data_IF_568337583279
#
_entry.id   IF_568337583279
#
_cell.length_a   1.000
_cell.length_b   1.000
_cell.length_c   1.000
_cell.angle_alpha   90.00
_cell.angle_beta   90.00
_cell.angle_gamma   90.00
#
_symmetry.space_group_name_H-M   'P 1'
#
loop_
_entity.id
_entity.type
_entity.pdbx_description
1 polymer ?
#
# COMPACT_ATOMS: atom_id res chain seq x y z
N UNK A 1 -15.26 -84.26 -21.30
CA UNK A 1 -16.27 -84.02 -19.60
C UNK A 1 -16.86 -82.26 -19.99
N UNK A 2 -17.78 -82.52 -20.19
CA UNK A 2 -18.99 -82.37 -19.15
C UNK A 2 -18.92 -81.43 -18.37
N UNK A 3 -19.66 -80.33 -18.61
CA UNK A 3 -21.15 -80.00 -18.45
C UNK A 3 -21.21 -79.28 -17.10
N UNK A 4 -22.30 -78.33 -16.84
CA UNK A 4 -22.99 -77.32 -17.46
C UNK A 4 -22.81 -76.01 -16.91
N UNK A 5 -24.03 -75.18 -17.34
CA UNK A 5 -25.20 -75.09 -17.72
C UNK A 5 -26.00 -73.94 -17.28
N UNK A 6 -25.81 -72.99 -17.56
CA UNK A 6 -27.25 -72.00 -17.68
C UNK A 6 -28.45 -72.33 -17.47
N UNK A 7 -29.50 -71.28 -16.91
CA UNK A 7 -29.12 -69.57 -17.80
C UNK A 7 -30.18 -68.82 -16.82
N UNK A 8 -30.13 -67.12 -17.05
CA UNK A 8 -30.91 -66.25 -17.61
C UNK A 8 -32.64 -65.81 -16.26
N UNK A 9 -31.67 -64.48 -15.63
CA UNK A 9 -33.32 -63.68 -16.14
C UNK A 9 -32.52 -62.23 -15.64
N UNK A 10 -32.47 -61.18 -16.50
CA UNK A 10 -33.43 -59.94 -16.82
C UNK A 10 -33.30 -59.07 -15.01
N UNK A 11 -32.99 -57.66 -15.57
CA UNK A 11 -32.93 -56.69 -15.04
C UNK A 11 -31.98 -55.64 -15.36
N UNK A 12 -32.46 -54.23 -16.44
CA UNK A 12 -31.86 -53.02 -17.00
C UNK A 12 -33.24 -52.01 -16.24
N UNK A 13 -32.53 -50.60 -16.59
CA UNK A 13 -31.46 -50.19 -15.62
C UNK A 13 -31.00 -48.97 -14.60
N UNK A 14 -30.24 -48.11 -14.00
CA UNK A 14 -30.51 -47.45 -13.57
C UNK A 14 -28.65 -46.54 -13.51
N UNK A 15 -28.80 -45.78 -14.50
CA UNK A 15 -27.79 -44.39 -14.71
C UNK A 15 -26.09 -44.67 -14.49
N UNK A 16 -25.70 -44.51 -15.02
CA UNK A 16 -23.90 -43.80 -14.52
C UNK A 16 -23.66 -43.10 -13.70
N UNK A 17 -22.69 -43.40 -12.93
CA UNK A 17 -22.05 -42.37 -12.17
C UNK A 17 -20.31 -42.18 -12.74
N UNK A 18 -20.30 -41.23 -13.48
CA UNK A 18 -18.67 -41.31 -14.70
C UNK A 18 -17.99 -41.21 -13.10
N UNK A 19 -17.08 -41.14 -13.13
CA UNK A 19 -15.60 -40.81 -12.71
C UNK A 19 -15.63 -39.03 -12.39
N UNK A 20 -15.20 -38.49 -11.37
CA UNK A 20 -14.80 -37.18 -11.32
C UNK A 20 -13.07 -37.25 -10.44
N UNK A 21 -12.50 -36.40 -11.11
CA UNK A 21 -10.79 -36.28 -11.00
C UNK A 21 -11.18 -35.69 -9.39
N UNK A 22 -9.66 -36.15 -8.47
CA UNK A 22 -9.16 -35.39 -7.46
C UNK A 22 -8.35 -34.37 -7.88
N UNK A 23 -9.27 -32.67 -8.04
CA UNK A 23 -8.73 -31.61 -8.56
C UNK A 23 -9.51 -30.73 -7.85
N UNK A 24 -9.61 -30.54 -6.71
CA UNK A 24 -10.15 -29.39 -5.71
C UNK A 24 -10.51 -29.08 -4.18
N UNK A 25 -9.27 -29.90 -3.91
CA UNK A 25 -8.94 -29.26 -2.60
C UNK A 25 -7.96 -28.51 -1.84
N UNK A 26 -7.24 -28.22 -2.53
CA UNK A 26 -6.20 -27.45 -3.09
C UNK A 26 -6.52 -25.79 -2.98
N UNK A 27 -7.69 -25.37 -3.49
CA UNK A 27 -8.00 -24.40 -3.61
C UNK A 27 -8.89 -23.30 -2.63
N UNK A 28 -9.41 -24.32 -1.65
CA UNK A 28 -9.98 -24.05 -0.80
C UNK A 28 -9.55 -23.01 0.47
N UNK A 29 -8.10 -23.19 0.71
CA UNK A 29 -7.20 -23.04 1.79
C UNK A 29 -6.35 -21.53 1.30
N UNK A 30 -6.18 -21.50 -0.22
CA UNK A 30 -5.42 -20.16 0.05
C UNK A 30 -6.22 -19.35 -0.16
N UNK A 31 -7.76 -19.38 -0.36
CA UNK A 31 -8.72 -18.09 -0.48
C UNK A 31 -8.97 -17.92 1.17
N UNK A 32 -8.86 -18.63 2.19
CA UNK A 32 -9.06 -18.13 3.44
C UNK A 32 -8.13 -17.55 3.55
N UNK A 33 -6.74 -17.37 3.48
CA UNK A 33 -5.99 -16.34 3.84
C UNK A 33 -5.67 -15.04 3.63
N UNK A 34 -5.80 -14.98 2.29
CA UNK A 34 -5.83 -13.80 1.57
C UNK A 34 -6.83 -12.38 2.14
N UNK A 35 -7.82 -13.09 2.54
CA UNK A 35 -9.27 -12.69 3.33
C UNK A 35 -9.03 -11.82 4.69
N UNK A 36 -8.73 -12.74 5.05
CA UNK A 36 -7.89 -12.94 6.81
C UNK A 36 -6.95 -11.44 6.82
N UNK A 37 -6.09 -11.23 6.03
CA UNK A 37 -5.22 -10.24 5.90
C UNK A 37 -5.92 -8.29 6.10
N UNK A 38 -7.40 -9.07 5.04
CA UNK A 38 -7.97 -7.30 5.26
C UNK A 38 -8.73 -7.13 6.34
N UNK A 39 -9.53 -7.80 6.80
CA UNK A 39 -9.99 -7.40 8.24
C UNK A 39 -9.67 -8.03 9.81
N UNK A 40 -8.49 -8.48 10.03
CA UNK A 40 -8.15 -9.04 11.11
C UNK A 40 -8.05 -7.47 12.15
N UNK A 41 -8.36 -6.45 11.99
CA UNK A 41 -9.04 -5.45 12.79
C UNK A 41 -10.35 -5.39 13.70
N UNK A 42 -11.40 -6.28 13.50
CA UNK A 42 -12.43 -6.28 13.90
C UNK A 42 -13.21 -7.30 14.83
N UNK A 43 -12.63 -7.90 16.17
CA UNK A 43 -14.07 -8.06 17.10
C UNK A 43 -14.94 -7.37 17.40
N UNK A 44 -15.60 -7.67 16.61
CA UNK A 44 -17.30 -7.74 17.16
C UNK A 44 -18.42 -8.71 16.67
N UNK A 45 -19.00 -9.60 17.37
CA UNK A 45 -19.94 -10.62 16.69
C UNK A 45 -20.66 -10.31 15.77
N UNK A 46 -20.77 -8.92 15.10
CA UNK A 46 -21.83 -9.08 14.18
C UNK A 46 -21.42 -9.07 12.56
N UNK A 47 -20.02 -8.85 12.22
CA UNK A 47 -19.06 -8.41 11.01
C UNK A 47 -18.90 -9.41 10.63
N UNK A 48 -18.18 -10.67 11.79
CA UNK A 48 -18.10 -11.92 10.75
C UNK A 48 -19.08 -12.06 9.77
N UNK A 49 -20.65 -11.84 10.68
CA UNK A 49 -21.54 -12.74 10.12
C UNK A 49 -21.87 -11.97 8.75
N UNK A 50 -21.96 -10.50 8.60
CA UNK A 50 -22.15 -9.43 7.75
C UNK A 50 -20.84 -9.72 6.29
N UNK A 51 -19.83 -9.76 6.78
CA UNK A 51 -18.84 -10.29 5.39
C UNK A 51 -19.29 -11.42 4.96
N UNK A 52 -19.72 -12.40 5.62
CA UNK A 52 -19.91 -14.02 5.50
C UNK A 52 -21.13 -13.84 4.54
N UNK A 53 -22.52 -13.20 4.72
CA UNK A 53 -23.65 -12.67 4.12
C UNK A 53 -23.14 -12.08 2.92
N UNK A 54 -22.59 -10.88 3.27
CA UNK A 54 -21.79 -10.17 1.63
C UNK A 54 -21.47 -11.45 0.60
N UNK A 55 -20.35 -12.49 1.01
CA UNK A 55 -20.34 -13.36 0.44
C UNK A 55 -20.94 -14.36 -0.37
N UNK A 56 -21.56 -15.27 0.43
CA UNK A 56 -22.93 -15.96 0.33
C UNK A 56 -23.73 -15.49 -0.61
N UNK A 57 -24.11 -14.00 -0.60
CA UNK A 57 -25.19 -13.49 -1.73
C UNK A 57 -25.00 -12.94 -2.64
N UNK A 58 -23.45 -12.74 -2.55
CA UNK A 58 -22.89 -12.26 -4.03
C UNK A 58 -21.82 -12.94 -4.58
N UNK A 59 -21.16 -14.28 -4.17
CA UNK A 59 -20.56 -14.81 -5.44
C UNK A 59 -21.18 -15.69 -6.48
N UNK A 60 -22.81 -15.86 -6.41
CA UNK A 60 -22.53 -16.54 -7.22
C UNK A 60 -24.23 -15.54 -8.01
N UNK A 61 -24.19 -14.91 -8.84
CA UNK A 61 -25.34 -13.65 -9.85
C UNK A 61 -25.47 -14.71 -10.42
N UNK A 62 -26.71 -15.32 -10.74
CA UNK A 62 -27.68 -15.46 -12.17
C UNK A 62 -27.88 -14.37 -12.83
N UNK A 63 -27.58 -14.55 -13.92
CA UNK A 63 -27.86 -12.89 -15.09
C UNK A 63 -30.11 -13.44 -14.93
N UNK A 64 -30.79 -12.50 -15.09
CA UNK A 64 -32.13 -12.72 -15.05
C UNK A 64 -32.47 -12.90 -16.19
N UNK A 65 -31.90 -12.61 -17.10
CA UNK A 65 -32.46 -13.33 -18.74
C UNK A 65 -32.05 -14.50 -19.18
N UNK A 66 -30.83 -14.49 -18.74
CA UNK A 66 -30.44 -16.39 -19.06
C UNK A 66 -29.84 -17.62 -18.33
N UNK A 67 -29.87 -16.99 -17.01
CA UNK A 67 -29.72 -17.82 -16.08
C UNK A 67 -28.53 -18.11 -15.53
N UNK A 68 -27.14 -17.91 -16.22
CA UNK A 68 -25.83 -18.04 -16.25
C UNK A 68 -25.13 -17.34 -15.43
N UNK A 69 -24.62 -17.95 -14.34
CA UNK A 69 -23.98 -17.64 -12.83
C UNK A 69 -22.60 -17.26 -13.25
N UNK A 70 -22.39 -15.80 -12.39
CA UNK A 70 -20.94 -15.26 -12.84
C UNK A 70 -19.99 -15.04 -11.95
N UNK A 71 -19.02 -15.98 -11.55
CA UNK A 71 -18.06 -15.66 -10.24
C UNK A 71 -17.48 -14.24 -10.61
N UNK A 72 -17.66 -13.39 -9.65
CA UNK A 72 -17.43 -11.40 -9.60
C UNK A 72 -16.13 -11.57 -8.92
N UNK A 73 -15.40 -11.10 -9.49
CA UNK A 73 -14.43 -10.11 -8.34
C UNK A 73 -15.10 -9.39 -7.08
N UNK A 74 -13.77 -9.63 -6.29
CA UNK A 74 -14.21 -9.05 -4.77
C UNK A 74 -15.47 -8.69 -4.64
N UNK A 75 -16.44 -8.78 -4.05
CA UNK A 75 -17.84 -7.98 -3.58
C UNK A 75 -17.35 -6.49 -2.81
N UNK A 76 -16.61 -5.99 -2.32
CA UNK A 76 -16.59 -4.71 -2.27
C UNK A 76 -15.93 -3.77 -3.18
N UNK A 77 -15.73 -4.47 -3.93
CA UNK A 77 -15.48 -3.23 -5.40
C UNK A 77 -16.71 -3.12 -6.31
N UNK A 78 -17.47 -4.25 -6.06
CA UNK A 78 -18.92 -3.39 -6.88
C UNK A 78 -19.82 -2.85 -6.06
N UNK A 79 -19.92 -3.06 -4.72
CA UNK A 79 -20.53 -2.08 -4.37
C UNK A 79 -20.09 -0.55 -4.15
N UNK A 80 -18.61 -0.58 -4.24
CA UNK A 80 -17.91 1.17 -4.28
C UNK A 80 -17.96 1.30 -5.83
N UNK A 81 -18.19 0.64 -6.78
CA UNK A 81 -18.72 1.06 -8.28
C UNK A 81 -20.23 1.85 -8.23
N UNK A 82 -21.15 0.63 -7.56
CA UNK A 82 -22.94 1.03 -7.44
C UNK A 82 -23.15 2.24 -6.90
N UNK A 83 -22.62 2.04 -5.93
CA UNK A 83 -22.50 3.94 -5.10
C UNK A 83 -21.95 4.45 -5.65
N UNK A 84 -20.88 4.55 -5.97
CA UNK A 84 -20.21 5.91 -7.45
C UNK A 84 -21.34 6.39 -8.09
N UNK A 85 -22.12 5.51 -9.02
CA UNK A 85 -23.35 5.18 -10.10
C UNK A 85 -24.77 5.18 -9.64
N UNK A 86 -24.82 6.07 -8.27
CA UNK A 86 -26.02 6.25 -7.70
C UNK A 86 -26.22 7.91 -8.04
N UNK A 87 -27.49 8.17 -7.65
CA UNK A 87 -27.62 9.87 -8.30
C UNK A 87 -27.35 10.80 -6.81
N UNK A 88 -26.71 12.28 -7.14
CA UNK A 88 -26.33 13.01 -6.25
C UNK A 88 -27.38 13.35 -5.65
N UNK A 89 -28.72 13.21 -5.59
CA UNK A 89 -30.04 14.01 -5.03
C UNK A 89 -30.04 13.35 -3.63
N UNK A 90 -29.32 11.92 -3.30
CA UNK A 90 -29.37 11.32 -1.81
C UNK A 90 -28.68 12.10 -1.07
N UNK A 91 -29.67 12.40 0.38
CA UNK A 91 -29.79 13.13 1.49
C UNK A 91 -28.07 11.98 2.53
N UNK A 92 -26.90 11.81 2.81
CA UNK A 92 -25.87 11.53 3.16
C UNK A 92 -25.44 10.31 2.96
N UNK A 93 -24.46 9.77 3.71
CA UNK A 93 -23.38 8.93 3.34
C UNK A 93 -24.36 7.57 3.87
N UNK A 94 -24.82 7.08 5.21
CA UNK A 94 -25.41 6.14 5.15
C UNK A 94 -27.04 5.44 3.72
N UNK A 95 -27.52 6.65 3.96
CA UNK A 95 -28.40 6.21 2.40
C UNK A 95 -27.45 6.17 1.00
N UNK A 96 -26.43 6.41 1.07
CA UNK A 96 -25.62 6.29 -0.13
C UNK A 96 -25.53 5.15 -0.28
N UNK A 97 -24.81 4.45 0.77
CA UNK A 97 -24.25 2.98 0.66
C UNK A 97 -25.33 2.01 1.30
N UNK A 98 -26.56 2.72 1.28
CA UNK A 98 -27.78 2.24 1.24
C UNK A 98 -28.78 1.43 0.03
N UNK A 99 -28.25 3.05 -0.76
CA UNK A 99 -28.93 2.70 -2.50
C UNK A 99 -27.58 1.67 -2.72
N UNK A 100 -26.25 2.16 -2.91
CA UNK A 100 -25.57 1.06 -3.85
C UNK A 100 -25.53 -0.46 -3.47
N UNK A 101 -25.76 -1.09 -1.63
CA UNK A 101 -25.74 -2.42 -1.27
C UNK A 101 -27.88 -2.58 -2.23
N UNK A 102 -28.62 -1.83 -2.02
CA UNK A 102 -29.82 -2.18 -2.95
C UNK A 102 -29.53 -2.97 -4.33
N UNK A 103 -28.67 -1.60 -4.98
CA UNK A 103 -28.46 -2.09 -6.38
C UNK A 103 -27.11 -3.75 -6.52
N UNK A 104 -26.73 -4.08 -5.79
CA UNK A 104 -25.98 -5.45 -5.60
C UNK A 104 -27.23 -6.17 -4.75
N UNK A 105 -28.30 -6.03 -4.92
CA UNK A 105 -28.93 -7.10 -3.84
C UNK A 105 -29.27 -7.02 -2.41
N UNK A 106 -28.75 -6.41 -1.79
CA UNK A 106 -28.57 -6.34 -0.69
C UNK A 106 -30.04 -5.06 0.09
N UNK A 107 -30.75 -5.78 0.23
CA UNK A 107 -32.40 -4.37 0.74
C UNK A 107 -32.02 -4.11 1.96
N UNK A 108 -32.68 -2.99 2.09
CA UNK A 108 -32.86 -2.27 3.61
C UNK A 108 -33.27 -3.39 5.00
N UNK A 109 -34.51 -4.03 4.60
CA UNK A 109 -34.89 -4.78 5.40
C UNK A 109 -33.93 -6.35 6.02
N UNK A 110 -33.01 -6.81 5.26
CA UNK A 110 -31.84 -7.56 5.16
C UNK A 110 -30.68 -7.29 6.00
N UNK A 111 -30.20 -5.67 5.92
CA UNK A 111 -28.92 -4.70 6.77
C UNK A 111 -29.96 -5.00 8.30
N UNK A 112 -31.24 -4.76 8.02
CA UNK A 112 -31.63 -4.02 9.20
C UNK A 112 -32.26 -5.47 10.50
N UNK A 113 -32.41 -6.83 9.36
CA UNK A 113 -32.27 -7.85 10.26
C UNK A 113 -30.95 -8.48 11.11
N UNK A 114 -30.06 -7.78 10.27
CA UNK A 114 -28.48 -8.49 11.03
C UNK A 114 -27.78 -7.57 11.90
N UNK A 115 -28.53 -6.33 11.56
CA UNK A 115 -28.51 -5.14 12.92
C UNK A 115 -29.10 -5.98 14.27
N UNK A 116 -29.80 -6.28 13.79
CA UNK A 116 -31.23 -6.42 15.15
C UNK A 116 -31.89 -4.80 15.34
N UNK A 117 -31.86 -4.74 13.74
CA UNK A 117 -32.94 -2.54 14.31
C UNK A 117 -34.10 -2.63 13.39
N UNK A 118 -34.88 -1.83 13.74
CA UNK A 118 -35.78 -1.61 12.63
C UNK A 118 -35.57 -0.77 11.49
N UNK A 119 -36.26 -0.57 10.45
CA UNK A 119 -35.93 -0.38 9.20
C UNK A 119 -35.81 1.57 8.81
N UNK A 120 -35.61 1.76 10.31
CA UNK A 120 -34.92 3.18 10.26
C UNK A 120 -34.51 4.04 11.46
N UNK A 121 -33.84 3.29 12.02
CA UNK A 121 -33.26 3.66 13.66
C UNK A 121 -31.63 4.38 13.36
N UNK A 122 -31.60 5.36 14.00
CA UNK A 122 -29.89 6.04 13.69
C UNK A 122 -28.85 5.12 13.98
N UNK A 123 -29.06 4.03 14.49
CA UNK A 123 -27.63 2.89 15.15
C UNK A 123 -27.63 2.23 13.76
N UNK A 124 -28.74 2.40 12.94
CA UNK A 124 -28.53 1.76 11.42
C UNK A 124 -27.69 2.23 10.48
N UNK A 125 -28.11 3.61 10.78
CA UNK A 125 -27.52 5.21 9.86
C UNK A 125 -25.76 4.60 10.08
N UNK A 126 -25.78 5.04 11.62
CA UNK A 126 -24.26 5.00 11.62
C UNK A 126 -23.49 3.54 11.38
N UNK A 127 -24.25 2.61 11.27
CA UNK A 127 -23.33 1.47 10.81
C UNK A 127 -23.63 1.51 9.54
N UNK A 128 -24.04 1.64 8.87
CA UNK A 128 -23.67 2.45 6.98
C UNK A 128 -23.54 3.37 6.72
N UNK A 129 -22.68 4.65 7.46
CA UNK A 129 -22.16 5.70 7.60
C UNK A 129 -20.63 4.76 7.86
N UNK A 130 -20.56 4.17 9.05
CA UNK A 130 -19.18 3.52 9.27
C UNK A 130 -18.70 2.61 7.91
N UNK A 131 -19.80 1.56 7.31
CA UNK A 131 -19.67 0.81 6.27
C UNK A 131 -19.15 1.61 5.32
N UNK A 132 -19.68 2.68 4.70
CA UNK A 132 -18.99 3.24 3.75
C UNK A 132 -17.89 4.46 3.97
N UNK A 133 -17.84 4.56 5.52
CA UNK A 133 -15.87 5.20 5.66
C UNK A 133 -15.04 4.02 5.54
N UNK A 134 -15.45 2.68 5.65
CA UNK A 134 -14.75 1.15 5.79
C UNK A 134 -14.06 1.48 4.07
N UNK A 135 -15.39 1.39 3.51
CA UNK A 135 -15.03 1.28 1.60
C UNK A 135 -14.76 2.63 0.88
N UNK A 136 -14.81 3.45 1.63
CA UNK A 136 -14.54 4.76 1.09
C UNK A 136 -15.60 5.65 0.15
N UNK A 137 -16.66 5.37 0.99
CA UNK A 137 -17.89 6.26 0.09
C UNK A 137 -17.79 7.32 1.21
N UNK A 138 -18.75 8.65 0.50
CA UNK A 138 -19.06 9.73 1.23
C UNK A 138 -18.53 10.45 1.38
N UNK A 139 -16.70 10.16 1.68
CA UNK A 139 -15.66 11.28 1.25
C UNK A 139 -16.22 12.52 0.11
N UNK A 140 -16.02 13.34 0.49
CA UNK A 140 -15.19 14.17 -0.65
C UNK A 140 -15.24 14.02 -1.40
N UNK A 141 -15.76 14.15 -2.76
CA UNK A 141 -15.15 13.20 -4.60
C UNK A 141 -13.85 14.29 -4.50
N UNK A 142 -13.54 15.34 -3.91
CA UNK A 142 -12.20 15.98 -3.86
C UNK A 142 -11.00 15.81 -3.09
N UNK A 143 -11.56 15.09 -1.83
CA UNK A 143 -10.72 14.43 -0.48
C UNK A 143 -9.28 13.54 -0.82
N UNK A 144 -8.32 13.69 -0.35
CA UNK A 144 -7.14 12.68 -0.39
C UNK A 144 -7.79 11.09 -0.20
N UNK A 145 -8.26 11.21 0.64
CA UNK A 145 -8.90 10.14 1.04
C UNK A 145 -9.16 9.33 0.02
N UNK A 146 -10.35 10.23 -0.53
CA UNK A 146 -10.91 8.98 -2.11
C UNK A 146 -10.11 8.40 -2.69
N UNK A 147 -9.01 9.30 -3.37
CA UNK A 147 -7.40 8.83 -3.84
C UNK A 147 -6.92 8.33 -3.63
N UNK A 148 -6.48 8.18 -2.03
CA UNK A 148 -5.40 7.47 -1.83
C UNK A 148 -5.64 6.03 -0.97
N UNK A 149 -7.24 5.75 -0.68
CA UNK A 149 -7.50 4.79 0.46
C UNK A 149 -6.74 3.42 -0.95
N UNK A 150 -6.69 2.73 -0.04
CA UNK A 150 -5.82 1.82 -0.45
C UNK A 150 -4.67 1.33 -1.79
N UNK A 151 -4.18 3.22 -1.73
CA UNK A 151 -2.91 3.11 -2.58
C UNK A 151 -1.73 2.42 -1.47
N UNK A 152 -0.69 1.79 -2.47
CA UNK A 152 -0.36 0.79 -1.64
C UNK A 152 1.20 1.79 -1.83
N UNK A 153 2.31 1.28 -0.19
CA UNK A 153 3.31 1.67 0.58
C UNK A 153 3.97 0.45 0.06
N UNK A 154 5.34 0.31 -0.42
CA UNK A 154 5.89 -0.07 -0.59
C UNK A 154 7.29 0.43 -0.01
N UNK A 155 7.61 -1.02 0.92
CA UNK A 155 9.11 -0.87 1.44
C UNK A 155 10.23 -0.97 0.43
N UNK A 156 11.77 -0.47 0.98
CA UNK A 156 12.44 -0.88 0.69
C UNK A 156 12.96 -2.00 -0.04
N UNK A 157 12.59 -3.24 1.20
CA UNK A 157 12.54 -4.76 0.92
C UNK A 157 11.66 -5.05 -0.21
N UNK A 158 10.35 -4.66 -0.68
CA UNK A 158 9.55 -5.01 -1.69
C UNK A 158 10.57 -4.55 -3.36
N UNK A 159 11.23 -3.60 -2.91
CA UNK A 159 12.27 -3.21 -4.49
C UNK A 159 13.02 -4.17 -4.49
N UNK A 160 14.11 -4.06 -3.13
CA UNK A 160 14.84 -5.42 -3.16
C UNK A 160 14.72 -6.99 -3.80
N UNK A 161 13.14 -7.36 -3.21
CA UNK A 161 12.67 -8.57 -4.04
C UNK A 161 12.33 -8.48 -5.09
N UNK A 162 11.43 -7.47 -5.65
CA UNK A 162 11.79 -7.25 -7.34
C UNK A 162 13.02 -7.35 -8.11
N UNK A 163 14.47 -6.51 -8.16
CA UNK A 163 15.25 -6.40 -8.34
C UNK A 163 15.68 -8.06 -7.96
N UNK A 164 15.78 -8.82 -7.13
CA UNK A 164 16.51 -10.45 -7.41
C UNK A 164 15.43 -11.56 -8.27
N UNK A 165 13.80 -10.85 -8.46
CA UNK A 165 13.41 -11.58 -9.53
C UNK A 165 13.50 -10.74 -11.32
N UNK A 166 14.36 -9.53 -11.59
CA UNK A 166 14.90 -9.03 -12.44
C UNK A 166 16.25 -9.63 -12.65
N UNK A 167 17.08 -9.76 -11.72
CA UNK A 167 18.09 -10.66 -12.04
C UNK A 167 18.36 -12.19 -12.06
N UNK A 168 17.22 -12.90 -12.21
CA UNK A 168 16.90 -14.43 -12.50
C UNK A 168 16.49 -14.38 -13.93
N UNK A 169 15.65 -13.23 -14.24
CA UNK A 169 15.22 -13.05 -15.79
C UNK A 169 16.25 -13.06 -16.98
N UNK A 170 17.08 -11.73 -16.16
CA UNK A 170 18.50 -11.20 -17.43
C UNK A 170 19.76 -11.85 -17.27
N UNK A 171 19.50 -12.72 -16.41
CA UNK A 171 20.88 -13.27 -15.78
C UNK A 171 22.11 -13.76 -16.83
N UNK A 172 21.44 -14.25 -18.48
CA UNK A 172 22.04 -14.82 -18.73
C UNK A 172 22.19 -13.70 -20.28
N UNK A 173 21.49 -12.55 -20.40
CA UNK A 173 21.75 -11.07 -21.14
C UNK A 173 21.95 -10.20 -20.85
N UNK A 174 22.93 -9.75 -19.88
CA UNK A 174 24.13 -9.03 -19.54
C UNK A 174 25.19 -9.14 -19.20
N UNK A 175 26.14 -8.87 -19.21
CA UNK A 175 27.73 -8.47 -18.38
C UNK A 175 27.51 -7.10 -17.63
N UNK A 176 26.53 -6.47 -17.72
CA UNK A 176 27.02 -5.21 -16.81
C UNK A 176 26.08 -4.58 -16.02
N UNK A 177 25.73 -4.03 -15.30
CA UNK A 177 24.54 -3.03 -14.75
C UNK A 177 24.76 -1.76 -14.81
N UNK A 178 23.83 -0.90 -15.14
CA UNK A 178 23.53 0.49 -15.23
C UNK A 178 23.10 0.80 -14.37
N UNK A 179 23.13 1.50 -13.04
CA UNK A 179 21.79 2.54 -12.74
C UNK A 179 21.74 3.36 -12.72
N UNK A 180 20.32 3.90 -12.85
CA UNK A 180 20.04 5.02 -12.85
C UNK A 180 19.89 5.64 -11.33
N UNK A 181 20.99 7.25 -11.30
CA UNK A 181 20.77 7.60 -10.09
C UNK A 181 19.66 8.11 -9.75
N UNK A 182 19.04 8.46 -7.99
CA UNK A 182 19.53 8.10 -6.70
C UNK A 182 18.85 6.61 -6.72
N UNK A 183 17.65 6.04 -6.72
CA UNK A 183 16.73 5.43 -5.99
C UNK A 183 17.05 3.81 -7.39
N UNK A 184 16.92 4.51 -8.38
CA UNK A 184 17.85 2.92 -9.51
C UNK A 184 19.17 2.50 -8.94
N UNK A 185 19.90 2.90 -8.67
CA UNK A 185 20.98 1.93 -7.72
C UNK A 185 21.10 1.16 -6.77
N UNK A 186 19.77 1.56 -6.14
CA UNK A 186 19.52 0.37 -5.26
C UNK A 186 19.67 -1.22 -6.02
N UNK A 187 18.40 -1.13 -6.89
CA UNK A 187 18.01 -2.56 -7.63
C UNK A 187 18.81 -2.87 -8.43
N UNK A 188 19.79 -1.95 -9.03
CA UNK A 188 21.05 -2.07 -10.11
C UNK A 188 22.40 -2.60 -8.87
N UNK A 189 22.29 -2.12 -7.78
CA UNK A 189 23.33 -2.97 -6.62
C UNK A 189 23.19 -4.59 -6.35
N UNK A 190 21.88 -4.80 -5.71
CA UNK A 190 21.23 -6.07 -5.79
C UNK A 190 21.46 -6.80 -7.12
N UNK A 191 21.27 -6.41 -7.87
CA UNK A 191 21.29 -6.61 -9.44
C UNK A 191 22.94 -7.39 -10.11
N UNK A 192 23.64 -6.36 -9.76
CA UNK A 192 24.99 -6.46 -10.15
C UNK A 192 25.56 -7.06 -9.03
N UNK A 193 25.54 -7.28 -7.82
CA UNK A 193 25.91 -8.14 -6.57
C UNK A 193 25.42 -9.65 -6.61
N UNK A 194 24.03 -9.69 -7.31
CA UNK A 194 23.73 -11.38 -6.82
C UNK A 194 24.03 -12.10 -8.52
N UNK A 195 24.69 -11.57 -9.25
CA UNK A 195 25.13 -11.80 -10.83
C UNK A 195 26.63 -11.94 -10.92
N UNK A 196 27.56 -11.15 -10.08
CA UNK A 196 28.59 -10.82 -9.74
C UNK A 196 29.20 -10.05 -11.02
N UNK A 197 28.33 -9.04 -11.44
CA UNK A 197 28.88 -8.19 -12.85
C UNK A 197 28.98 -6.41 -12.16
N UNK A 198 30.06 -6.05 -13.24
CA UNK A 198 30.18 -4.96 -13.12
C UNK A 198 29.23 -3.80 -12.73
N UNK A 199 28.67 -2.88 -11.77
CA UNK A 199 28.28 -1.79 -11.29
C UNK A 199 28.67 -0.33 -11.72
N UNK A 200 27.94 0.20 -12.51
CA UNK A 200 27.55 1.56 -13.08
C UNK A 200 26.49 2.03 -12.98
N UNK A 201 27.26 3.62 -12.23
CA UNK A 201 26.25 4.74 -11.98
C UNK A 201 26.07 5.62 -13.31
N UNK A 202 24.74 5.79 -13.73
CA UNK A 202 24.27 6.50 -15.07
C UNK A 202 25.20 8.12 -14.61
N UNK A 203 25.63 9.07 -15.54
CA UNK A 203 25.75 10.38 -15.14
C UNK A 203 25.57 11.34 -16.58
N UNK A 204 25.84 12.22 -16.72
CA UNK A 204 25.72 13.11 -17.83
C UNK A 204 26.53 12.57 -19.02
N UNK A 205 27.40 12.54 -18.92
CA UNK A 205 28.85 11.89 -19.60
C UNK A 205 28.57 10.21 -19.79
N UNK A 206 27.35 9.60 -18.96
CA UNK A 206 27.61 8.07 -19.55
C UNK A 206 27.55 7.80 -18.63
N UNK A 207 27.63 6.28 -18.50
CA UNK A 207 28.08 5.24 -17.40
C UNK A 207 29.12 4.87 -17.04
N UNK A 208 29.63 5.39 -15.30
CA UNK A 208 30.67 5.80 -14.58
C UNK A 208 30.74 4.07 -13.69
N UNK A 209 31.91 3.66 -13.68
CA UNK A 209 32.17 2.34 -12.51
C UNK A 209 32.12 2.91 -11.51
N UNK A 210 31.35 1.95 -10.96
CA UNK A 210 31.49 2.13 -9.17
C UNK A 210 31.86 1.92 -8.48
N UNK A 211 32.94 0.83 -8.76
CA UNK A 211 34.25 0.01 -8.05
C UNK A 211 33.68 -1.25 -8.38
N UNK A 212 35.02 -2.36 -7.95
CA UNK A 212 34.19 -3.66 -8.49
C UNK A 212 34.73 -4.05 -6.96
N UNK A 213 35.50 -3.58 -5.93
CA UNK A 213 35.79 -3.77 -4.50
C UNK A 213 37.17 -5.31 -4.76
N UNK A 214 37.42 -5.91 -3.48
CA UNK A 214 38.88 -6.79 -3.53
C UNK A 214 38.53 -7.71 -4.20
N UNK A 215 37.07 -7.98 -4.46
CA UNK A 215 36.63 -9.75 -5.00
C UNK A 215 36.44 -9.64 -6.38
N UNK A 216 36.60 -9.21 -7.18
CA UNK A 216 36.73 -9.02 -8.83
C UNK A 216 37.62 -7.97 -9.56
N UNK A 217 38.19 -8.80 -10.52
CA UNK A 217 38.55 -7.31 -11.41
C UNK A 217 37.60 -7.52 -12.58
N UNK A 218 36.88 -6.65 -12.80
CA UNK A 218 36.38 -6.03 -13.96
C UNK A 218 37.52 -5.79 -15.18
N UNK A 219 37.27 -5.45 -16.27
CA UNK A 219 38.24 -5.10 -17.63
C UNK A 219 37.40 -3.73 -17.39
N UNK A 220 38.44 -2.78 -17.42
CA UNK A 220 38.11 -1.05 -17.55
C UNK A 220 37.69 -1.17 -18.83
N UNK A 221 36.91 -0.31 -18.95
CA UNK A 221 36.17 0.30 -20.07
C UNK A 221 34.77 0.60 -19.85
N UNK A 222 34.25 0.87 -21.24
CA UNK A 222 32.61 0.94 -20.82
C UNK A 222 31.65 -0.36 -21.28
N UNK A 223 30.83 -0.19 -20.45
CA UNK A 223 29.80 -1.44 -20.66
C UNK A 223 29.64 -1.82 -21.98
N UNK A 224 29.06 -3.11 -22.21
CA UNK A 224 29.13 -3.40 -23.86
C UNK A 224 27.70 -4.01 -24.12
N UNK A 225 26.94 -5.19 -22.55
CA UNK A 225 25.36 -5.49 -23.20
C UNK A 225 25.10 -5.53 -21.81
N UNK A 226 24.75 -4.30 -21.46
CA UNK A 226 24.37 -4.06 -20.39
C UNK A 226 22.74 -3.74 -19.90
N UNK A 227 22.52 -4.16 -18.69
CA UNK A 227 20.73 -4.02 -17.66
C UNK A 227 21.20 -2.08 -17.91
N UNK A 228 20.22 -1.89 -18.40
CA UNK A 228 20.03 -0.14 -17.48
C UNK A 228 18.59 -0.26 -16.89
N UNK A 229 18.75 -0.06 -15.71
CA UNK A 229 17.80 -0.31 -14.33
C UNK A 229 17.36 1.40 -13.89
N UNK A 230 16.27 1.08 -13.47
CA UNK A 230 15.35 2.43 -12.64
C UNK A 230 14.21 1.48 -11.26
N UNK A 231 14.70 2.26 -10.55
CA UNK A 231 13.24 1.85 -9.42
C UNK A 231 11.79 2.01 -9.49
N UNK A 232 11.85 2.99 -10.32
CA UNK A 232 9.83 2.75 -10.88
C UNK A 232 9.86 3.86 -11.91
N UNK A 233 9.04 3.55 -13.07
CA UNK A 233 8.88 4.23 -13.82
C UNK A 233 7.07 4.31 -13.88
N UNK A 234 6.94 6.30 -13.60
CA UNK A 234 5.74 6.47 -13.22
C UNK A 234 4.91 7.14 -14.94
N UNK A 235 6.15 8.11 -15.76
CA UNK A 235 5.61 8.49 -17.02
C UNK A 235 6.93 8.32 -18.05
N UNK A 236 7.83 7.52 -17.30
CA UNK A 236 9.12 7.30 -18.12
C UNK A 236 10.25 8.24 -18.62
N UNK A 237 10.06 9.25 -17.81
CA UNK A 237 10.84 10.62 -18.56
C UNK A 237 12.33 9.80 -17.84
N UNK A 238 12.49 9.74 -16.66
CA UNK A 238 14.16 9.35 -16.21
C UNK A 238 14.48 8.76 -17.06
N UNK A 239 13.76 7.57 -17.58
CA UNK A 239 14.48 6.24 -18.13
C UNK A 239 14.39 7.00 -19.82
N UNK A 240 13.60 7.45 -20.46
CA UNK A 240 13.62 8.13 -21.48
C UNK A 240 15.17 8.76 -21.79
N UNK A 241 15.11 9.69 -20.79
CA UNK A 241 16.34 10.40 -20.97
C UNK A 241 17.54 10.14 -20.44
N UNK A 242 17.88 8.74 -20.17
CA UNK A 242 18.74 8.28 -19.57
C UNK A 242 19.14 6.95 -20.85
N UNK A 243 18.23 6.79 -21.79
CA UNK A 243 18.24 6.37 -22.93
C UNK A 243 19.59 7.89 -23.89
N UNK A 244 18.47 8.74 -23.69
CA UNK A 244 19.41 10.08 -24.79
C UNK A 244 20.32 9.99 -24.69
N UNK A 245 20.76 10.15 -22.99
CA UNK A 245 22.17 10.15 -22.88
C UNK A 245 23.54 9.47 -22.73
N UNK A 246 22.33 7.88 -23.12
CA UNK A 246 23.69 6.56 -23.65
C UNK A 246 23.40 6.96 -25.47
N UNK A 247 22.40 7.15 -25.84
CA UNK A 247 22.73 7.46 -27.56
C UNK A 247 23.88 8.56 -27.81
N UNK A 248 23.96 10.24 -26.43
CA UNK A 248 24.81 10.82 -27.47
C UNK A 248 26.23 10.32 -27.14
N UNK A 249 26.41 9.14 -26.24
CA UNK A 249 27.60 8.53 -26.14
C UNK A 249 27.59 7.52 -27.15
N UNK A 250 26.71 7.13 -27.82
CA UNK A 250 26.86 6.23 -29.06
C UNK A 250 26.29 4.55 -28.13
N UNK A 251 25.98 4.67 -27.44
CA UNK A 251 25.88 3.42 -26.35
C UNK A 251 24.29 3.06 -26.52
N UNK A 252 24.45 1.67 -25.93
CA UNK A 252 22.19 1.45 -26.36
C UNK A 252 22.25 0.48 -25.23
N UNK A 253 21.83 0.45 -24.24
CA UNK A 253 21.48 -1.08 -23.54
C UNK A 253 21.67 -2.48 -23.71
N UNK A 254 21.25 -3.06 -23.58
CA UNK A 254 20.62 -4.54 -24.13
C UNK A 254 19.67 -4.88 -23.49
N UNK A 255 18.42 -4.49 -22.18
CA UNK A 255 17.79 -4.62 -22.27
C UNK A 255 17.86 -3.04 -20.88
N UNK A 256 16.40 -2.80 -20.90
CA UNK A 256 15.74 -2.11 -20.19
C UNK A 256 14.90 -2.38 -18.75
N UNK A 257 15.88 -2.24 -17.48
CA UNK A 257 14.28 -2.97 -16.38
C UNK A 257 14.22 -1.94 -15.33
N UNK A 258 12.45 -1.73 -15.05
CA UNK A 258 12.29 -1.25 -14.20
C UNK A 258 11.30 -2.71 -13.01
N UNK A 259 11.86 -1.93 -11.71
CA UNK A 259 10.89 -2.53 -10.43
C UNK A 259 9.38 -2.39 -10.59
N UNK A 260 9.15 -0.87 -10.31
CA UNK A 260 7.72 -0.80 -10.46
C UNK A 260 7.41 -0.16 -11.73
N UNK A 261 6.19 -0.38 -12.48
CA UNK A 261 5.57 0.90 -13.53
C UNK A 261 4.29 1.48 -13.36
N UNK A 262 3.69 2.24 -13.69
CA UNK A 262 2.49 2.61 -13.93
C UNK A 262 2.04 1.98 -15.35
N UNK A 263 0.34 1.33 -15.33
CA UNK A 263 -0.17 0.89 -16.27
C UNK A 263 0.28 1.47 -17.98
N UNK A 264 0.49 2.76 -17.78
CA UNK A 264 0.79 3.74 -18.69
C UNK A 264 2.03 3.55 -19.41
N UNK A 265 3.03 2.94 -18.43
CA UNK A 265 4.54 2.84 -19.20
C UNK A 265 4.83 1.08 -18.68
N UNK A 266 4.08 0.30 -18.97
CA UNK A 266 4.04 -1.17 -19.00
C UNK A 266 4.63 -1.92 -20.46
N UNK A 267 4.70 -1.25 -21.17
CA UNK A 267 4.98 -1.59 -22.83
C UNK A 267 6.31 -0.96 -23.32
N UNK A 268 6.81 0.04 -22.38
CA UNK A 268 7.39 0.48 -22.89
C UNK A 268 8.80 0.02 -22.87
N UNK A 269 9.31 -0.72 -21.90
CA UNK A 269 10.46 -1.47 -21.13
C UNK A 269 10.40 -2.84 -21.08
N UNK A 270 11.91 -3.67 -21.86
CA UNK A 270 11.98 -4.45 -21.67
C UNK A 270 11.55 -5.96 -20.57
N UNK A 271 12.18 -4.95 -19.50
CA UNK A 271 11.73 -6.22 -18.04
C UNK A 271 11.11 -5.41 -17.01
N UNK A 272 9.56 -5.57 -17.05
CA UNK A 272 8.82 -5.10 -15.71
C UNK A 272 8.44 -6.13 -15.08
N UNK A 273 8.79 -6.09 -13.50
CA UNK A 273 8.66 -7.00 -12.41
C UNK A 273 6.97 -6.32 -12.03
N UNK A 274 6.57 -5.29 -11.45
CA UNK A 274 5.98 -4.87 -10.80
C UNK A 274 5.03 -3.77 -11.92
N UNK A 275 3.41 -3.94 -12.05
CA UNK A 275 2.71 -2.97 -12.55
C UNK A 275 1.97 -2.50 -11.20
N UNK A 276 1.91 -1.05 -10.91
CA UNK A 276 1.38 -0.39 -10.03
C UNK A 276 0.55 0.53 -10.42
N UNK A 277 -0.83 0.73 -10.05
CA UNK A 277 -1.57 2.00 -10.32
C UNK A 277 -1.41 3.63 -9.02
N UNK A 278 -2.09 4.38 -9.88
CA UNK A 278 -1.35 5.51 -9.13
C UNK A 278 -3.00 5.95 -8.16
N UNK A 279 -2.54 6.61 -7.12
CA UNK A 279 -1.66 6.39 -6.44
C UNK A 279 -1.08 5.80 -5.62
N UNK A 280 0.15 5.66 -5.53
CA UNK A 280 1.32 4.70 -4.51
C UNK A 280 2.85 5.68 -4.18
N UNK A 281 2.97 4.94 -3.21
CA UNK A 281 4.03 5.65 -2.32
C UNK A 281 5.35 4.78 -2.28
N UNK A 282 6.48 5.16 -1.98
CA UNK A 282 7.84 4.61 -1.56
C UNK A 282 8.41 5.07 -0.69
N UNK A 283 8.72 3.99 0.31
CA UNK A 283 9.75 4.23 1.45
C UNK A 283 10.80 4.55 1.26
N UNK A 284 11.74 5.00 -0.09
CA UNK A 284 13.05 5.14 -0.30
C UNK A 284 13.02 6.90 -0.80
N UNK A 285 11.88 7.19 -1.13
CA UNK A 285 11.58 8.37 -1.86
C UNK A 285 10.29 9.41 -1.25
N UNK A 286 9.82 9.23 -0.47
CA UNK A 286 8.60 9.81 -0.12
C UNK A 286 8.84 11.14 0.72
N UNK A 287 10.05 11.39 1.43
CA UNK A 287 10.74 12.36 2.01
C UNK A 287 11.57 13.97 1.11
N UNK A 288 11.56 13.26 0.00
CA UNK A 288 12.45 13.90 -1.34
C UNK A 288 11.00 14.23 -2.00
N UNK A 289 10.07 13.78 -2.12
CA UNK A 289 9.74 13.78 -3.89
C UNK A 289 9.02 15.62 -3.66
N UNK A 290 9.00 16.01 -4.85
CA UNK A 290 8.22 17.03 -5.27
C UNK A 290 6.71 17.30 -4.33
N UNK A 291 6.16 16.50 -3.98
CA UNK A 291 4.49 16.05 -3.51
C UNK A 291 4.93 16.33 -1.77
N UNK A 292 5.84 15.89 -1.02
CA UNK A 292 6.14 16.12 0.10
C UNK A 292 5.23 17.15 0.55
N UNK A 293 5.43 18.37 0.28
CA UNK A 293 5.03 19.68 0.72
C UNK A 293 3.60 19.50 0.99
N UNK A 294 2.84 18.09 0.17
CA UNK A 294 1.51 17.95 1.12
C UNK A 294 1.13 17.23 2.02
N UNK A 295 1.99 16.53 2.66
CA UNK A 295 2.12 15.73 3.83
C UNK A 295 2.39 16.08 4.92
N UNK A 296 1.63 15.34 6.28
CA UNK A 296 2.06 15.12 7.32
C UNK A 296 2.49 14.03 7.93
N UNK A 297 2.90 14.04 8.99
CA UNK A 297 3.93 12.93 9.85
C UNK A 297 3.75 13.20 11.46
N UNK A 298 3.97 12.01 12.18
CA UNK A 298 4.45 12.08 13.30
C UNK A 298 5.39 12.49 13.62
N UNK A 299 6.09 12.83 14.48
CA UNK A 299 7.59 13.50 14.87
C UNK A 299 8.26 12.05 15.38
N UNK A 300 7.37 10.92 16.34
CA UNK A 300 8.07 9.98 17.06
C UNK A 300 8.00 9.14 15.86
N UNK A 301 9.36 8.27 15.57
CA UNK A 301 8.97 6.91 15.12
C UNK A 301 9.32 7.04 13.45
N UNK A 302 8.96 8.80 13.03
CA UNK A 302 8.87 8.34 11.56
C UNK A 302 10.46 9.48 11.52
N UNK A 303 10.21 10.73 11.92
CA UNK A 303 11.62 12.11 11.80
C UNK A 303 12.65 11.46 12.84
N UNK A 304 12.40 11.15 14.30
CA UNK A 304 12.97 11.04 15.39
C UNK A 304 12.60 9.36 16.03
N UNK A 305 13.81 8.62 16.31
CA UNK A 305 13.83 8.06 17.19
C UNK A 305 12.21 7.77 18.47
N UNK A 306 12.38 6.99 19.05
CA UNK A 306 10.87 6.49 20.07
C UNK A 306 11.61 7.55 21.42
N UNK A 307 10.31 8.36 21.88
CA UNK A 307 11.35 9.00 23.34
C UNK A 307 10.98 7.65 24.36
N UNK A 308 12.30 7.30 24.79
CA UNK A 308 11.98 6.28 26.30
C UNK A 308 10.98 6.53 27.18
N UNK A 309 10.03 5.00 27.51
CA UNK A 309 9.19 5.07 28.86
C UNK A 309 9.76 5.92 29.89
N UNK A 310 9.02 6.97 30.51
CA UNK A 310 9.42 7.49 31.79
C UNK A 310 10.18 9.12 31.55
N UNK A 311 10.68 8.95 30.43
CA UNK A 311 11.44 10.30 30.33
C UNK A 311 10.62 11.43 30.31
N UNK A 312 9.39 11.47 29.53
CA UNK A 312 8.45 12.78 29.57
C UNK A 312 7.88 13.51 31.07
N UNK A 313 7.82 12.27 32.31
CA UNK A 313 7.28 12.27 33.00
C UNK A 313 7.61 13.67 33.95
N UNK A 314 8.25 13.72 33.93
CA UNK A 314 8.81 14.95 35.06
C UNK A 314 8.23 16.23 34.50
N UNK A 315 7.75 17.25 35.61
CA UNK A 315 6.84 18.77 35.11
C UNK A 315 7.33 19.19 33.97
N UNK A 316 8.49 19.17 34.38
CA UNK A 316 10.14 20.48 33.45
C UNK A 316 10.76 19.73 32.02
N UNK A 317 10.87 18.37 32.31
CA UNK A 317 10.63 17.11 31.19
C UNK A 317 12.44 17.29 31.06
N UNK A 318 13.38 17.38 31.92
CA UNK A 318 14.75 17.47 32.36
C UNK A 318 15.45 16.33 31.26
N UNK A 319 14.94 15.26 31.59
CA UNK A 319 15.41 13.71 30.98
C UNK A 319 14.88 13.90 29.70
N UNK A 320 13.72 14.32 29.37
CA UNK A 320 13.00 14.55 27.98
C UNK A 320 14.15 15.66 27.03
N UNK A 321 14.22 16.59 27.60
CA UNK A 321 15.10 17.47 26.81
C UNK A 321 16.86 16.88 26.48
N UNK A 322 17.24 16.12 27.66
CA UNK A 322 18.65 15.93 27.64
C UNK A 322 18.55 14.50 26.73
N UNK A 323 17.52 13.44 26.32
CA UNK A 323 16.99 12.74 25.48
C UNK A 323 17.04 13.46 24.24
N UNK A 324 16.13 14.40 23.82
CA UNK A 324 15.85 14.78 22.39
C UNK A 324 16.90 15.86 22.10
N UNK A 325 18.07 16.32 22.42
CA UNK A 325 19.44 16.62 22.52
C UNK A 325 20.54 15.68 21.66
N UNK A 326 20.35 14.11 21.91
CA UNK A 326 20.98 13.05 21.72
C UNK A 326 20.00 12.22 20.34
N UNK A 327 18.65 12.20 20.52
CA UNK A 327 17.94 11.40 19.98
C UNK A 327 18.40 11.44 18.14
N UNK A 328 18.34 10.24 18.14
CA UNK A 328 18.38 9.86 16.83
C UNK A 328 17.55 10.32 15.67
N UNK A 329 18.05 11.11 14.41
CA UNK A 329 16.74 11.19 13.31
C UNK A 329 16.92 10.05 12.69
N UNK A 330 15.77 9.99 12.20
CA UNK A 330 15.01 8.79 11.08
C UNK A 330 15.10 9.67 9.65
N UNK A 331 14.09 9.61 9.12
CA UNK A 331 13.50 9.74 7.49
C UNK A 331 12.97 11.01 7.60
N UNK A 332 14.44 12.30 7.29
CA UNK A 332 14.17 13.79 7.40
C UNK A 332 14.11 14.15 5.95
N UNK A 333 12.75 15.11 5.98
CA UNK A 333 12.53 15.39 4.60
C UNK A 333 13.74 16.74 3.99
N UNK A 334 14.17 16.77 2.91
CA UNK A 334 15.47 17.84 2.88
C UNK A 334 15.15 18.86 1.50
N UNK A 335 14.04 18.53 0.59
CA UNK A 335 13.76 19.17 -0.49
C UNK A 335 12.62 20.27 -0.28
N UNK A 336 11.73 20.13 0.37
CA UNK A 336 10.87 21.25 0.83
C UNK A 336 9.92 20.16 1.85
N UNK A 337 9.03 21.91 2.42
CA UNK A 337 9.03 22.00 3.66
C UNK A 337 7.37 20.87 4.04
N UNK A 338 7.59 20.19 4.59
CA UNK A 338 6.19 19.23 5.15
C UNK A 338 4.72 20.24 5.51
N UNK A 339 4.01 20.02 4.72
CA UNK A 339 2.16 20.72 5.05
C UNK A 339 2.44 20.46 7.17
N UNK A 340 2.32 19.46 7.90
CA UNK A 340 2.35 20.06 9.18
C UNK A 340 3.48 18.56 9.93
N UNK A 341 3.49 18.94 10.88
CA UNK A 341 4.28 17.80 11.64
C UNK A 341 3.14 17.50 13.12
N UNK A 342 2.63 16.71 13.14
CA UNK A 342 1.25 16.29 13.98
C UNK A 342 1.77 15.49 15.40
N UNK A 343 2.50 15.72 16.14
CA UNK A 343 2.90 14.68 17.04
C UNK A 343 2.14 14.75 18.55
N UNK A 344 1.98 13.83 19.16
CA UNK A 344 1.87 13.39 20.87
C UNK A 344 2.86 13.80 21.92
N UNK A 345 3.97 14.28 21.20
CA UNK A 345 4.83 15.75 21.99
C UNK A 345 3.45 16.25 22.68
N UNK A 346 4.04 16.52 23.95
CA UNK A 346 3.66 17.71 24.75
C UNK A 346 3.51 19.49 24.27
N UNK A 347 2.72 20.07 24.30
CA UNK A 347 3.31 21.45 23.92
C UNK A 347 3.75 22.29 25.14
N UNK A 348 4.25 21.35 26.12
CA UNK A 348 5.34 22.45 27.00
C UNK A 348 6.49 21.76 26.27
N UNK A 349 7.23 20.96 25.35
CA UNK A 349 8.52 20.88 24.95
C UNK A 349 8.50 21.00 23.66
N UNK A 350 7.35 22.26 22.95
CA UNK A 350 7.93 23.15 21.59
C UNK A 350 8.94 23.65 21.91
N UNK A 351 9.73 24.00 22.34
CA UNK A 351 10.99 25.22 22.55
C UNK A 351 12.19 23.58 21.69
N UNK A 352 12.18 22.84 22.87
CA UNK A 352 13.41 21.75 22.59
C UNK A 352 12.71 20.99 20.86
N UNK A 353 11.62 20.81 21.02
CA UNK A 353 11.55 19.93 19.37
C UNK A 353 11.60 21.27 18.76
N UNK A 354 11.44 22.30 18.38
CA UNK A 354 11.51 23.35 17.49
C UNK A 354 12.69 22.95 17.38
N UNK A 355 14.13 23.33 18.40
CA UNK A 355 15.18 23.32 18.22
C UNK A 355 16.32 22.15 17.82
N UNK A 356 15.44 20.93 17.94
CA UNK A 356 15.98 19.48 17.50
C UNK A 356 15.43 19.30 15.71
N UNK A 357 14.14 20.01 15.24
CA UNK A 357 14.29 19.76 14.09
C UNK A 357 14.70 20.96 13.19
N UNK A 358 14.93 22.33 14.09
CA UNK A 358 16.20 23.59 13.29
C UNK A 358 17.31 23.02 12.66
N UNK A 359 18.33 21.99 14.05
CA UNK A 359 19.62 21.56 14.35
C UNK A 359 19.50 20.09 12.75
N UNK A 360 18.60 19.45 12.54
CA UNK A 360 18.44 18.45 11.92
C UNK A 360 17.93 19.59 10.14
N UNK A 361 17.87 20.16 9.72
CA UNK A 361 17.32 21.16 8.96
C UNK A 361 15.57 20.62 8.29
N UNK A 362 15.18 20.15 9.14
CA UNK A 362 13.65 19.65 9.06
C UNK A 362 12.80 21.13 8.57
N UNK A 363 12.32 21.53 7.09
CA UNK A 363 11.05 22.43 7.52
C UNK A 363 10.03 21.66 7.20
N UNK A 364 8.71 22.73 8.03
CA UNK A 364 7.60 21.82 7.67
C UNK A 364 6.76 23.80 7.99
N UNK A 365 5.24 23.75 7.75
CA UNK A 365 4.56 24.59 7.63
C UNK A 365 4.03 24.99 8.47
N UNK A 366 3.51 23.84 9.83
CA UNK A 366 2.77 23.96 10.88
C UNK A 366 3.59 22.76 11.94
N UNK A 367 3.56 22.91 13.01
CA UNK A 367 3.85 22.20 14.12
C UNK A 367 2.75 21.79 15.22
N UNK A 368 2.28 21.15 15.30
CA UNK A 368 0.99 20.84 16.10
C UNK A 368 1.30 19.95 17.24
N UNK A 369 1.77 19.74 18.33
CA UNK A 369 1.59 19.03 19.65
C UNK A 369 0.46 19.03 20.47
N UNK A 370 0.41 18.15 20.90
CA UNK A 370 -0.83 17.80 21.94
C UNK A 370 -0.58 18.53 23.32
N UNK A 371 -1.57 19.53 23.78
CA UNK A 371 -2.20 20.58 24.57
C UNK A 371 -1.49 19.42 26.24
N UNK A 372 -2.14 18.52 26.40
CA UNK A 372 -1.62 17.55 27.28
C UNK A 372 -1.98 15.65 26.93
N UNK A 373 -0.97 14.95 27.21
CA UNK A 373 -1.57 13.26 26.52
C UNK A 373 -2.34 12.55 27.32
N UNK A 374 -2.30 12.66 28.48
CA UNK A 374 -3.36 11.91 29.35
C UNK A 374 -4.70 11.57 29.05
N UNK A 375 -5.29 10.27 29.07
CA UNK A 375 -6.10 10.64 28.67
C UNK A 375 -7.36 10.70 27.45
N UNK A 376 -6.42 11.14 26.22
CA UNK A 376 -6.69 10.85 24.80
C UNK A 376 -6.66 9.97 23.86
N UNK A 377 -7.29 9.27 22.45
CA UNK A 377 -7.44 8.66 22.09
C UNK A 377 -6.44 9.59 20.76
N UNK A 378 -4.78 9.20 20.83
CA UNK A 378 -3.61 9.63 19.98
C UNK A 378 -4.36 9.73 18.83
N UNK A 379 -5.09 8.73 18.01
CA UNK A 379 -5.26 8.47 16.25
C UNK A 379 -6.14 9.15 16.23
N UNK A 380 -7.32 9.46 17.22
CA UNK A 380 -8.72 10.31 16.77
C UNK A 380 -8.25 11.57 17.46
N UNK A 381 -7.34 12.06 17.88
CA UNK A 381 -6.83 13.50 17.96
C UNK A 381 -6.23 13.66 16.37
N UNK A 382 -5.20 13.05 16.24
CA UNK A 382 -4.21 13.61 15.44
C UNK A 382 -5.32 13.38 13.97
N UNK A 383 -6.36 12.54 13.80
CA UNK A 383 -7.10 12.82 12.65
C UNK A 383 -7.77 14.03 12.27
N UNK A 384 -8.69 14.71 14.04
CA UNK A 384 -9.21 16.33 14.27
C UNK A 384 -8.31 16.86 13.52
N UNK A 385 -6.64 16.63 13.70
CA UNK A 385 -6.03 17.47 13.72
C UNK A 385 -5.61 18.27 11.82
N UNK A 386 -5.85 16.60 11.57
CA UNK A 386 -5.41 16.53 9.84
C UNK A 386 -6.64 16.92 8.60
N UNK A 387 -7.99 16.75 9.93
CA UNK A 387 -9.29 16.93 8.68
C UNK A 387 -9.32 18.82 8.63
N UNK A 388 -8.69 19.02 9.51
CA UNK A 388 -8.76 20.35 9.90
C UNK A 388 -7.09 21.13 8.49
N UNK A 389 -6.04 20.46 8.67
CA UNK A 389 -5.04 20.90 7.89
C UNK A 389 -5.29 20.33 6.30
N UNK A 390 -5.66 19.44 6.13
CA UNK A 390 -5.98 18.47 5.31
C UNK A 390 -4.54 17.59 4.58
N UNK A 391 -3.79 17.30 5.10
CA UNK A 391 -3.02 17.05 4.14
C UNK A 391 -3.49 15.87 3.33
N UNK A 392 -2.46 15.47 2.04
CA UNK A 392 -3.10 14.80 1.31
C UNK A 392 -2.92 13.24 1.82
N UNK A 393 -2.09 12.59 2.45
CA UNK A 393 -1.62 11.65 3.24
C UNK A 393 -0.92 12.03 4.87
N UNK A 394 -1.14 11.56 5.73
CA UNK A 394 -0.08 11.37 7.01
C UNK A 394 0.97 10.02 7.55
N UNK A 395 1.75 10.51 7.80
CA UNK A 395 3.05 9.08 7.92
C UNK A 395 2.63 8.98 9.84
N UNK A 396 2.18 7.68 10.33
CA UNK A 396 2.22 7.21 11.15
C UNK A 396 3.20 5.95 11.36
N UNK A 397 3.80 6.15 12.60
CA UNK A 397 4.50 4.61 12.90
C UNK A 397 3.81 4.20 13.83
N UNK A 398 2.91 4.20 14.61
CA UNK A 398 2.35 3.22 15.10
C UNK A 398 1.20 2.76 14.23
N UNK A 399 0.84 1.33 14.37
CA UNK A 399 0.35 0.33 13.47
C UNK A 399 -1.51 0.75 14.36
N UNK A 400 -1.37 0.74 15.24
CA UNK A 400 -2.79 1.14 16.20
C UNK A 400 -3.56 2.26 16.24
N UNK A 401 -2.15 3.28 16.25
CA UNK A 401 -2.81 4.64 15.86
C UNK A 401 -2.76 5.00 14.52
N UNK A 402 -2.44 4.74 13.18
CA UNK A 402 -2.82 4.53 11.94
C UNK A 402 -4.20 4.21 12.02
N UNK A 403 -4.18 3.14 12.62
CA UNK A 403 -5.75 2.29 12.18
C UNK A 403 -6.85 2.76 12.97
N UNK A 404 -6.39 3.82 14.71
CA UNK A 404 -7.60 4.41 15.05
C UNK A 404 -7.38 5.89 14.12
N UNK A 405 -6.68 6.32 13.54
CA UNK A 405 -6.90 7.18 13.13
C UNK A 405 -7.85 7.45 11.86
N UNK A 406 -7.19 6.38 10.64
CA UNK A 406 -8.44 5.91 9.52
C UNK A 406 -9.71 5.77 10.29
N UNK A 407 -9.77 5.13 11.20
CA UNK A 407 -11.06 4.84 11.60
C UNK A 407 -12.05 6.48 11.86
N UNK A 408 -11.39 7.77 12.00
CA UNK A 408 -11.83 8.81 12.73
C UNK A 408 -12.05 10.23 11.11
N UNK A 409 -10.63 10.07 10.65
CA UNK A 409 -10.61 10.89 9.30
C UNK A 409 -11.59 11.17 8.10
N UNK A 410 -11.53 11.95 8.29
CA UNK A 410 -13.05 12.61 6.76
C UNK A 410 -12.18 12.82 5.66
N UNK A 411 -10.51 13.17 5.93
CA UNK A 411 -9.99 14.03 4.55
C UNK A 411 -8.83 13.18 4.06
N UNK A 412 -8.25 12.54 5.25
CA UNK A 412 -6.58 12.12 4.82
C UNK A 412 -6.46 10.68 5.05
N UNK A 413 -5.74 10.05 4.79
CA UNK A 413 -5.24 8.48 5.21
C UNK A 413 -3.83 8.67 6.00
N UNK A 414 -3.71 7.64 6.91
CA UNK A 414 -2.87 7.41 7.52
C UNK A 414 -1.82 6.55 7.06
N UNK A 415 -0.95 6.51 6.61
CA UNK A 415 -0.25 5.60 6.27
C UNK A 415 1.00 5.01 7.33
N UNK A 416 0.90 3.67 7.68
CA UNK A 416 2.06 2.80 8.74
C UNK A 416 2.78 2.95 8.03
N UNK A 417 4.23 3.79 8.13
CA UNK A 417 5.59 4.11 7.99
C UNK A 417 5.75 3.26 9.25
N UNK A 418 6.62 1.74 8.93
CA UNK A 418 7.31 0.81 9.76
C UNK A 418 8.65 1.60 10.38
N UNK A 419 8.52 1.94 11.61
CA UNK A 419 9.52 2.81 12.83
C UNK A 419 10.82 1.42 12.38
N UNK A 420 11.78 1.62 11.67
CA UNK A 420 13.23 1.57 11.42
C UNK A 420 13.43 0.60 12.77
N UNK A 421 14.13 -1.00 12.82
CA UNK A 421 13.93 -1.48 13.93
C UNK A 421 14.61 -0.77 14.87
N UNK A 422 14.19 -0.58 15.83
CA UNK A 422 14.85 0.17 16.99
C UNK A 422 15.29 -1.37 17.94
N UNK A 423 16.31 -1.32 18.22
CA UNK A 423 16.92 -2.36 18.54
C UNK A 423 16.30 -2.80 19.82
#
# INVERSE_FOLDING_TARGET
MASGGHPLQRGRPRSQAAQRPLRSLLMLTMGFVLCRAQFQGLRFEIMPRFCHFIRTSVDEVACPDCGRVVKTTHPPDRVRAECRAASPTIRGLGDLVEAGLAKVGITKRRVAKILGTCGGCDRRQQFLNKLGRVIGLGLPKDAPLARWAGAPYFHTDDLVASAHRIASEVATRIDAVVGIPRSGLIPAAVIATRLHLPLFTLRDDGPVPTGAGGRTDFPGGPPRRFLLVDDSSHNGHALTGALDTLRRQALEPALTAVCFCTPRTTGHWDVVDTVVDTPHLFEWNWTNAPWTEHLACDFDGVLCEDCPPGADCEQNGPAYVAWLERATPLQLPRKVPLKAIVTAREERFREPTEAWLRRHGVAYRELVMIPRRAGVDLGRWKASVCDRIKPDVFFESDRAQADSFNRHSHWTLAVHAPAYPQE
#
